data_IF_558173933195
#
_entry.id   IF_558173933195
#
_cell.length_a   1.000
_cell.length_b   1.000
_cell.length_c   1.000
_cell.angle_alpha   90.00
_cell.angle_beta   90.00
_cell.angle_gamma   90.00
#
_symmetry.space_group_name_H-M   'P 1'
#
loop_
_entity.id
_entity.type
_entity.pdbx_description
1 polymer ?
#
# COMPACT_ATOMS: atom_id res chain seq x y z
N UNK A 1 -20.65 5.75 -8.17
CA UNK A 1 -21.93 6.18 -7.55
C UNK A 1 -22.67 5.94 -5.83
N UNK A 2 -22.01 4.91 -5.63
CA UNK A 2 -22.66 4.26 -3.81
C UNK A 2 -21.39 4.83 -3.14
N UNK A 3 -20.26 4.99 -3.94
CA UNK A 3 -18.89 4.79 -2.90
C UNK A 3 -19.07 6.48 -2.23
N UNK A 4 -19.09 7.71 -3.66
CA UNK A 4 -18.83 8.84 -3.38
C UNK A 4 -20.08 9.19 -2.16
N UNK A 5 -21.61 8.70 -2.13
CA UNK A 5 -22.14 9.10 -0.96
C UNK A 5 -21.93 8.89 0.10
N UNK A 6 -21.82 7.76 0.54
CA UNK A 6 -20.93 7.11 1.58
C UNK A 6 -19.62 7.84 2.00
N UNK A 7 -18.88 8.59 0.91
CA UNK A 7 -17.55 9.65 1.18
C UNK A 7 -18.30 10.71 1.84
N UNK A 8 -19.61 11.18 1.50
CA UNK A 8 -19.74 12.39 1.84
C UNK A 8 -20.54 12.45 3.13
N UNK A 9 -21.17 11.34 3.64
CA UNK A 9 -21.44 11.50 5.06
C UNK A 9 -21.22 10.56 5.78
N UNK A 10 -20.10 10.05 5.36
CA UNK A 10 -18.53 9.82 6.09
C UNK A 10 -17.93 11.09 7.01
N UNK A 11 -17.30 11.72 5.87
CA UNK A 11 -16.82 13.08 5.98
C UNK A 11 -17.54 14.54 6.83
N UNK A 12 -18.71 14.24 6.81
CA UNK A 12 -19.64 14.85 7.85
C UNK A 12 -19.54 14.96 9.25
N UNK A 13 -19.08 13.42 9.54
CA UNK A 13 -18.68 12.68 10.67
C UNK A 13 -17.20 12.77 11.50
N UNK A 14 -16.68 13.29 10.16
CA UNK A 14 -15.29 13.16 10.76
C UNK A 14 -14.40 11.97 10.30
N UNK A 15 -14.84 11.22 9.63
CA UNK A 15 -14.26 9.95 8.75
C UNK A 15 -13.90 9.77 7.82
N UNK A 16 -12.55 9.38 7.58
CA UNK A 16 -12.20 9.39 6.11
C UNK A 16 -12.36 7.86 5.57
N UNK A 17 -12.97 7.78 4.51
CA UNK A 17 -13.44 6.76 3.87
C UNK A 17 -11.75 6.77 2.79
N UNK A 18 -11.37 5.86 2.80
CA UNK A 18 -9.90 4.83 1.45
C UNK A 18 -10.27 3.74 1.14
N UNK A 19 -9.77 3.04 0.41
CA UNK A 19 -9.80 2.29 -0.58
C UNK A 19 -8.25 1.68 -0.28
N UNK A 20 -8.15 0.30 -0.08
CA UNK A 20 -7.23 -0.24 0.02
C UNK A 20 -7.40 -1.54 -1.19
N UNK A 21 -6.30 -1.61 -1.84
CA UNK A 21 -5.83 -2.18 -2.96
C UNK A 21 -5.10 -3.84 -2.81
N UNK A 22 -5.82 -4.70 -3.81
CA UNK A 22 -4.82 -5.70 -4.37
C UNK A 22 -4.23 -5.66 -5.37
N UNK A 23 -4.61 -7.07 -5.69
CA UNK A 23 -3.74 -7.19 -7.08
C UNK A 23 -4.34 -6.81 -8.20
N UNK A 24 -5.70 -7.55 -7.88
CA UNK A 24 -6.99 -6.95 -9.18
C UNK A 24 -7.31 -6.24 -9.49
N UNK A 25 -7.13 -4.70 -8.72
CA UNK A 25 -7.57 -3.46 -9.06
C UNK A 25 -6.66 -3.17 -10.16
N UNK A 26 -5.16 -3.68 -10.37
CA UNK A 26 -4.52 -3.60 -11.66
C UNK A 26 -4.63 -4.13 -12.69
N UNK A 27 -5.73 -5.33 -13.01
CA UNK A 27 -6.19 -5.67 -13.89
C UNK A 27 -6.69 -4.83 -15.16
N UNK A 28 -6.37 -5.26 -16.72
CA UNK A 28 -7.14 -4.33 -17.30
C UNK A 28 -8.44 -4.00 -17.77
N UNK A 29 -9.35 -3.15 -17.69
CA UNK A 29 -10.53 -3.03 -18.38
C UNK A 29 -10.47 -1.87 -19.19
N UNK A 30 -10.39 -2.39 -20.50
CA UNK A 30 -10.44 -1.87 -21.65
C UNK A 30 -9.12 -1.22 -22.30
N UNK A 31 -8.13 -1.45 -21.71
CA UNK A 31 -6.41 -1.76 -21.53
C UNK A 31 -6.06 -0.49 -20.95
N UNK A 32 -7.17 -0.61 -19.96
CA UNK A 32 -6.49 0.69 -18.81
C UNK A 32 -6.76 -0.09 -17.33
N UNK A 33 -5.72 -0.08 -16.27
CA UNK A 33 -6.52 -0.37 -14.52
C UNK A 33 -7.22 0.05 -14.29
N UNK A 34 -7.96 -1.01 -13.96
CA UNK A 34 -9.42 -0.83 -12.93
C UNK A 34 -9.00 0.23 -11.76
N UNK A 35 -7.91 0.32 -11.07
CA UNK A 35 -7.63 1.19 -10.48
C UNK A 35 -7.67 2.66 -10.86
N UNK A 36 -6.98 2.50 -12.06
CA UNK A 36 -7.10 4.57 -12.59
C UNK A 36 -8.10 4.59 -12.97
N UNK A 37 -9.17 3.72 -13.12
CA UNK A 37 -10.48 4.41 -13.45
C UNK A 37 -11.35 4.31 -12.41
N UNK A 38 -11.43 3.38 -11.07
CA UNK A 38 -11.66 3.93 -9.60
C UNK A 38 -11.58 5.21 -9.32
N UNK A 39 -10.14 5.60 -9.42
CA UNK A 39 -9.78 6.94 -9.08
C UNK A 39 -10.41 7.50 -9.35
N UNK A 40 -10.55 8.00 -11.10
CA UNK A 40 -11.70 8.89 -11.70
C UNK A 40 -13.05 9.29 -11.49
N UNK A 41 -13.59 7.86 -11.16
CA UNK A 41 -15.14 7.97 -11.01
C UNK A 41 -14.99 8.92 -9.60
N UNK A 42 -13.95 8.14 -8.32
CA UNK A 42 -14.27 8.62 -7.48
C UNK A 42 -13.47 9.86 -6.94
N UNK A 43 -13.08 10.59 -7.26
CA UNK A 43 -12.04 11.54 -7.39
C UNK A 43 -11.44 12.53 -6.21
N UNK A 44 -12.53 11.97 -4.87
CA UNK A 44 -12.34 12.60 -3.68
C UNK A 44 -11.35 11.19 -3.19
N UNK A 45 -12.12 10.31 -3.34
CA UNK A 45 -11.41 8.78 -2.25
C UNK A 45 -9.95 9.03 -2.29
N UNK A 46 -9.61 9.25 -1.01
CA UNK A 46 -8.06 8.09 -0.41
C UNK A 46 -7.67 6.87 -0.32
N UNK A 47 -6.21 6.65 -0.47
CA UNK A 47 -5.94 5.91 -0.68
C UNK A 47 -4.93 5.12 0.41
N UNK A 48 -5.64 3.59 0.59
CA UNK A 48 -4.53 2.51 1.20
C UNK A 48 -3.60 1.83 0.21
N UNK A 49 -2.32 2.26 -0.04
CA UNK A 49 -1.57 1.50 -1.06
C UNK A 49 -1.06 0.42 -0.66
N UNK A 50 -1.41 -0.92 -1.33
CA UNK A 50 -0.70 -1.78 -0.65
C UNK A 50 0.47 -2.37 -1.92
N UNK A 51 1.68 -1.90 -1.63
CA UNK A 51 2.64 -1.65 -2.41
C UNK A 51 2.83 -3.34 -2.50
N UNK A 52 3.09 -4.43 -2.21
CA UNK A 52 3.25 -5.73 -2.66
C UNK A 52 2.07 -6.44 -3.40
N UNK A 53 1.08 -6.00 -3.20
CA UNK A 53 0.18 -6.80 -3.47
C UNK A 53 -0.28 -5.60 -5.38
N UNK A 54 0.47 -4.49 -5.19
CA UNK A 54 0.55 -3.74 -6.41
C UNK A 54 1.62 -4.53 -7.53
N UNK A 55 2.87 -4.89 -6.69
CA UNK A 55 3.56 -5.95 -7.41
C UNK A 55 3.61 -6.97 -7.78
N UNK A 56 2.92 -7.95 -6.96
CA UNK A 56 2.60 -9.30 -7.01
C UNK A 56 2.09 -9.37 -8.45
N UNK A 57 1.98 -11.18 -8.89
CA UNK A 57 1.85 -11.40 -9.89
C UNK A 57 2.13 -10.64 -11.32
N UNK A 58 3.25 -9.52 -11.55
CA UNK A 58 3.15 -8.84 -11.93
C UNK A 58 2.50 -7.78 -12.87
N UNK A 59 1.82 -7.44 -11.93
CA UNK A 59 0.74 -6.56 -12.48
C UNK A 59 1.27 -4.85 -12.72
N UNK A 60 1.71 -4.29 -11.10
CA UNK A 60 2.32 -2.88 -12.09
C UNK A 60 3.83 -2.90 -10.91
N UNK A 61 4.19 -2.02 -11.50
CA UNK A 61 5.56 -1.23 -10.75
C UNK A 61 4.71 -0.51 -9.79
N UNK A 62 5.51 -1.06 -8.15
CA UNK A 62 4.78 -0.40 -6.97
C UNK A 62 5.35 1.30 -6.67
N UNK A 63 6.64 1.14 -7.44
CA UNK A 63 6.96 3.36 -7.14
C UNK A 63 6.27 3.73 -7.93
N UNK A 64 6.19 3.14 -9.47
CA UNK A 64 5.11 4.12 -10.13
C UNK A 64 3.81 4.14 -9.89
N UNK A 65 3.11 3.19 -8.88
CA UNK A 65 1.81 3.40 -8.53
C UNK A 65 2.33 4.73 -7.43
N UNK A 66 2.92 4.10 -6.53
CA UNK A 66 3.09 5.60 -5.36
C UNK A 66 3.04 7.04 -5.82
N UNK A 67 3.43 6.93 -6.90
CA UNK A 67 4.23 7.74 -7.45
C UNK A 67 2.69 8.85 -8.23
N UNK A 68 2.12 7.53 -8.71
CA UNK A 68 0.67 8.18 -9.60
C UNK A 68 -0.11 8.41 -8.44
N UNK A 69 -0.35 8.06 -7.52
CA UNK A 69 -1.70 7.89 -6.43
C UNK A 69 -0.89 8.71 -5.41
N UNK A 70 -0.10 9.17 -5.33
CA UNK A 70 0.92 10.47 -3.95
C UNK A 70 -0.36 11.11 -3.25
N UNK A 71 -0.79 11.61 -4.15
CA UNK A 71 -1.60 13.22 -3.57
C UNK A 71 -2.52 12.74 -3.03
N UNK A 72 -2.76 11.28 -2.71
CA UNK A 72 -4.47 10.70 -2.11
C UNK A 72 -4.18 9.50 -1.32
N UNK A 73 -2.53 9.12 -1.24
CA UNK A 73 -2.52 8.40 -0.14
C UNK A 73 -2.01 8.79 1.36
N UNK A 74 -3.02 7.98 2.01
CA UNK A 74 -3.06 8.62 3.57
C UNK A 74 -2.14 7.13 4.41
N UNK A 75 -2.18 6.19 3.78
CA UNK A 75 -2.03 5.07 4.74
C UNK A 75 -1.04 3.55 3.27
N UNK A 76 -0.34 3.02 3.81
CA UNK A 76 0.83 2.41 3.16
C UNK A 76 0.56 1.13 4.24
N UNK A 77 0.52 -0.20 3.05
CA UNK A 77 0.41 -1.51 3.97
C UNK A 77 1.69 -2.05 3.11
N UNK A 78 2.86 -1.70 3.93
CA UNK A 78 3.97 -2.70 3.21
C UNK A 78 4.47 -4.18 3.97
N UNK A 79 4.85 -4.84 2.75
CA UNK A 79 4.55 -6.33 2.55
C UNK A 79 6.44 -6.63 1.80
N UNK A 80 6.75 -7.63 2.03
CA UNK A 80 7.82 -7.97 1.36
C UNK A 80 7.73 -9.67 1.15
N UNK A 81 8.45 -10.25 0.07
CA UNK A 81 8.49 -11.11 -0.80
C UNK A 81 9.48 -11.76 -1.98
N UNK A 82 9.36 -12.37 -2.42
CA UNK A 82 9.81 -12.72 -3.40
C UNK A 82 8.85 -12.52 -5.07
N UNK A 83 7.83 -11.95 -4.67
CA UNK A 83 6.83 -11.61 -6.06
C UNK A 83 6.20 -12.90 -6.27
N UNK A 84 6.60 -13.64 -5.49
CA UNK A 84 5.30 -15.04 -5.64
C UNK A 84 4.50 -15.64 -4.91
N UNK A 85 3.40 -15.59 -5.57
CA UNK A 85 1.97 -15.72 -4.91
C UNK A 85 1.94 -16.61 -3.68
N UNK A 86 2.75 -18.16 -4.33
CA UNK A 86 2.38 -18.86 -3.58
C UNK A 86 3.50 -19.52 -2.53
N UNK A 87 4.47 -18.70 -2.47
CA UNK A 87 5.45 -18.09 -1.48
C UNK A 87 5.17 -17.25 -0.18
N UNK A 88 5.54 -17.67 0.78
CA UNK A 88 5.19 -16.67 2.00
C UNK A 88 6.09 -15.43 2.46
N UNK A 89 5.10 -14.57 2.73
CA UNK A 89 6.09 -12.76 2.75
C UNK A 89 7.15 -13.63 3.66
N UNK A 90 7.97 -12.12 3.77
CA UNK A 90 9.32 -12.27 4.77
C UNK A 90 9.17 -10.78 5.14
N UNK A 91 10.22 -10.89 6.09
CA UNK A 91 10.29 -9.49 6.54
C UNK A 91 10.42 -8.45 5.68
N UNK A 92 10.20 -7.24 6.13
CA UNK A 92 10.95 -6.50 4.89
C UNK A 92 12.52 -6.04 4.93
N UNK A 93 12.43 -5.63 3.98
CA UNK A 93 14.07 -5.69 3.55
C UNK A 93 14.86 -7.21 3.65
N UNK A 94 14.40 -8.14 3.37
CA UNK A 94 14.87 -9.43 2.94
C UNK A 94 13.96 -10.07 1.34
N UNK A 95 13.35 -9.26 0.91
CA UNK A 95 12.57 -9.77 -0.60
C UNK A 95 13.13 -8.61 -1.03
N UNK A 96 12.57 -8.68 -2.63
CA UNK A 96 12.34 -8.38 -3.84
C UNK A 96 11.68 -6.37 -3.85
N UNK A 97 10.79 -6.35 -3.19
CA UNK A 97 9.99 -4.76 -3.32
C UNK A 97 11.04 -3.78 -2.95
N UNK A 98 11.05 -2.79 -3.47
CA UNK A 98 12.36 -1.36 -3.69
C UNK A 98 11.81 -0.74 -2.58
N UNK A 99 11.47 -1.25 -1.29
CA UNK A 99 10.70 -0.52 -0.12
C UNK A 99 11.55 1.01 0.19
N UNK A 100 12.57 1.40 -0.13
CA UNK A 100 13.16 2.55 0.34
C UNK A 100 12.55 3.47 -0.78
N UNK A 101 13.06 3.25 -2.12
CA UNK A 101 12.28 3.67 -3.40
C UNK A 101 10.57 4.31 -3.72
N UNK A 102 9.89 3.29 -3.06
CA UNK A 102 8.50 3.41 -2.96
C UNK A 102 8.29 4.54 -1.85
N UNK A 103 8.77 4.21 -0.60
CA UNK A 103 8.85 5.38 0.42
C UNK A 103 8.99 6.69 0.03
N UNK A 104 10.18 7.19 -0.68
CA UNK A 104 10.42 8.29 -1.58
C UNK A 104 9.56 8.97 -2.22
N UNK A 105 8.78 8.27 -2.94
CA UNK A 105 7.70 8.88 -3.55
C UNK A 105 6.58 9.56 -3.19
N UNK A 106 6.46 8.52 -1.62
CA UNK A 106 5.25 8.80 -0.88
C UNK A 106 5.06 10.16 0.04
N UNK A 107 4.22 11.16 -0.03
CA UNK A 107 4.48 12.47 0.48
C UNK A 107 4.32 12.47 1.98
N UNK A 108 5.23 12.71 2.73
CA UNK A 108 5.12 12.50 4.57
C UNK A 108 4.63 13.64 4.86
N UNK A 109 3.69 14.73 4.15
CA UNK A 109 2.77 15.56 4.70
C UNK A 109 1.51 14.53 4.73
N UNK A 110 1.11 13.68 4.06
CA UNK A 110 -0.21 13.07 4.02
C UNK A 110 -0.34 11.34 4.32
N UNK A 111 1.01 10.94 4.34
CA UNK A 111 0.77 9.19 4.50
C UNK A 111 0.66 9.65 6.40
N UNK A 112 -0.10 8.95 6.81
CA UNK A 112 0.13 8.92 8.79
C UNK A 112 0.77 7.68 8.79
N UNK A 113 0.48 6.47 8.52
CA UNK A 113 0.93 4.93 8.59
C UNK A 113 1.94 4.44 7.82
N UNK A 114 2.81 3.73 7.57
CA UNK A 114 3.30 2.81 7.08
C UNK A 114 3.11 1.56 7.66
N UNK A 115 2.36 0.67 7.46
CA UNK A 115 0.97 -0.45 8.25
C UNK A 115 2.16 -1.85 7.51
N UNK A 116 3.25 -2.62 8.50
CA UNK A 116 3.33 -3.70 8.36
C UNK A 116 2.56 -4.96 8.44
N UNK A 117 2.23 -5.71 7.32
CA UNK A 117 1.47 -5.81 6.91
C UNK A 117 1.55 -7.99 6.53
N UNK A 118 1.38 -8.64 7.57
CA UNK A 118 1.97 -9.95 6.62
C UNK A 118 0.92 -10.99 6.60
N UNK A 119 0.02 -11.04 6.02
CA UNK A 119 -0.81 -12.24 5.36
C UNK A 119 -0.35 -13.74 6.29
N UNK A 120 0.35 -14.22 5.69
CA UNK A 120 1.54 -15.19 6.63
C UNK A 120 2.86 -14.86 6.55
N UNK A 121 3.86 -15.62 7.00
CA UNK A 121 5.34 -15.48 7.04
C UNK A 121 5.88 -16.85 6.87
N UNK A 122 6.84 -16.81 6.47
CA UNK A 122 7.59 -18.07 6.52
C UNK A 122 8.53 -17.91 7.79
N UNK A 123 8.61 -17.27 8.45
CA UNK A 123 8.89 -17.52 9.98
C UNK A 123 7.97 -17.04 10.84
N UNK A 124 8.07 -17.03 12.02
CA UNK A 124 7.52 -16.89 13.19
C UNK A 124 6.84 -15.35 13.32
N UNK A 125 5.36 -15.21 13.02
CA UNK A 125 5.25 -14.04 12.74
C UNK A 125 5.48 -12.53 13.54
N UNK A 126 5.09 -13.04 14.96
CA UNK A 126 5.87 -11.77 16.00
C UNK A 126 7.18 -11.04 15.18
N UNK A 127 8.35 -12.37 15.40
CA UNK A 127 9.64 -12.06 14.67
C UNK A 127 9.65 -11.64 13.08
N UNK A 128 8.62 -11.58 12.15
CA UNK A 128 8.41 -11.07 11.17
C UNK A 128 7.75 -9.61 11.40
N UNK A 129 7.56 -9.50 12.27
CA UNK A 129 7.21 -7.76 12.49
C UNK A 129 7.59 -7.31 13.08
N UNK A 130 8.65 -7.84 14.46
CA UNK A 130 9.87 -7.35 14.76
C UNK A 130 10.62 -6.58 13.98
N UNK A 131 11.09 -7.60 13.05
CA UNK A 131 12.43 -7.07 12.10
C UNK A 131 12.19 -6.49 10.72
N UNK A 132 10.43 -6.39 10.92
CA UNK A 132 10.18 -5.57 9.53
C UNK A 132 10.07 -3.77 10.19
N UNK A 133 9.93 -3.92 11.37
CA UNK A 133 9.84 -2.72 12.43
C UNK A 133 11.41 -2.06 12.40
N UNK A 134 12.38 -3.12 13.09
CA UNK A 134 13.32 -2.87 13.29
C UNK A 134 13.94 -2.48 11.58
N UNK A 135 13.74 -2.81 10.69
CA UNK A 135 14.14 -2.12 9.34
C UNK A 135 13.84 -1.08 9.07
N UNK A 136 12.55 -0.79 8.69
CA UNK A 136 11.89 0.91 8.64
C UNK A 136 12.98 1.70 9.91
N UNK A 137 12.94 1.27 10.73
CA UNK A 137 12.96 2.53 12.21
C UNK A 137 14.64 2.62 11.77
N UNK A 138 15.41 1.54 11.70
CA UNK A 138 17.21 1.39 12.00
C UNK A 138 17.64 2.10 10.34
N UNK A 139 17.18 2.36 8.97
CA UNK A 139 17.27 2.55 7.98
C UNK A 139 16.68 4.33 8.22
N UNK A 140 16.02 4.63 8.81
CA UNK A 140 15.18 5.85 8.53
C UNK A 140 14.23 6.54 7.90
N UNK A 141 13.88 4.74 7.57
CA UNK A 141 12.41 4.77 6.60
C UNK A 141 11.28 5.60 7.25
N UNK A 142 10.93 4.76 8.62
CA UNK A 142 10.14 5.49 9.08
C UNK A 142 10.51 5.48 10.86
N UNK A 143 9.69 6.65 11.57
CA UNK A 143 10.08 7.24 12.73
C UNK A 143 9.60 5.87 14.15
N UNK A 144 8.90 5.63 13.07
CA UNK A 144 8.30 4.53 14.34
C UNK A 144 7.32 4.55 15.76
N UNK A 145 6.38 4.30 15.95
CA UNK A 145 5.27 4.14 17.54
C UNK A 145 6.91 4.99 18.93
N UNK A 146 5.77 5.98 19.14
CA UNK A 146 6.86 6.03 20.42
C UNK A 146 5.56 6.00 21.75
#
# INVERSE_FOLDING_TARGET
>A
EMTSVWQEKLEKQGITLFQHNHAFEFDLVDGRPAYDIYAELCPKMKFEIDCYWSANHGKADPVEVMKRYRERTILIHMKDGVLDPDIPLIPLGSGKLPIPAILAEADPKLVKWVIVELDNCAIDIYRGIKKSYQYLTKNGLCIGNR
#
